data_IF_145934725726
#
_entry.id   IF_145934725726
#
_cell.length_a   1.000
_cell.length_b   1.000
_cell.length_c   1.000
_cell.angle_alpha   90.00
_cell.angle_beta   90.00
_cell.angle_gamma   90.00
#
_symmetry.space_group_name_H-M   'P 1'
#
loop_
_entity.id
_entity.type
_entity.pdbx_description
1 polymer ?
#
# COMPACT_ATOMS: atom_id res chain seq x y z
N UNK A 1 -9.14 -16.37 19.24
CA UNK A 1 -8.95 -14.62 18.64
C UNK A 1 -7.78 -14.28 17.41
N UNK A 2 -8.73 -13.50 16.42
CA UNK A 2 -8.48 -13.83 15.27
C UNK A 2 -7.39 -12.34 15.31
N UNK A 3 -6.39 -11.58 15.50
CA UNK A 3 -5.91 -10.47 15.48
C UNK A 3 -5.59 -9.91 14.20
N UNK A 4 -6.26 -10.17 13.17
CA UNK A 4 -5.62 -8.78 11.85
C UNK A 4 -7.28 -8.74 11.38
N UNK A 5 -8.22 -9.29 12.03
CA UNK A 5 -9.98 -8.69 11.63
C UNK A 5 -9.85 -7.41 12.03
N UNK A 6 -9.86 -6.25 10.78
CA UNK A 6 -10.31 -4.73 10.94
C UNK A 6 -11.81 -4.31 11.27
N UNK A 7 -12.10 -4.75 12.35
CA UNK A 7 -13.61 -4.46 12.81
C UNK A 7 -14.60 -3.06 12.22
N UNK A 8 -14.78 -3.09 11.27
CA UNK A 8 -15.42 -1.97 10.77
C UNK A 8 -15.64 -1.31 9.69
N UNK A 9 -14.30 -1.66 8.86
CA UNK A 9 -14.26 -1.54 7.15
C UNK A 9 -15.16 -2.62 6.17
N UNK A 10 -15.88 -1.98 5.63
CA UNK A 10 -17.42 -3.23 4.70
C UNK A 10 -16.32 -3.66 3.48
N UNK A 11 -14.70 -3.42 3.54
CA UNK A 11 -14.40 -4.39 2.16
C UNK A 11 -13.36 -6.29 2.64
N UNK A 12 -14.64 -7.05 1.93
CA UNK A 12 -14.15 -7.99 2.23
C UNK A 12 -13.17 -8.75 1.72
N UNK A 13 -12.08 -8.11 1.53
CA UNK A 13 -10.58 -8.95 1.30
C UNK A 13 -9.55 -8.28 2.83
N UNK A 14 -9.84 -9.79 3.23
CA UNK A 14 -8.39 -9.54 4.73
C UNK A 14 -7.30 -8.79 4.07
N UNK A 15 -6.57 -8.01 4.58
CA UNK A 15 -4.76 -7.71 4.23
C UNK A 15 -4.39 -9.27 4.42
N UNK A 16 -3.09 -9.14 3.91
CA UNK A 16 -2.51 -10.47 3.68
C UNK A 16 -1.05 -9.85 4.60
N UNK A 17 -0.25 -10.45 5.58
CA UNK A 17 0.68 -9.72 6.32
C UNK A 17 1.79 -10.73 6.76
N UNK A 18 3.41 -10.53 6.34
CA UNK A 18 3.97 -11.50 7.09
C UNK A 18 5.22 -10.85 8.11
N UNK A 19 5.93 -11.14 9.21
CA UNK A 19 7.25 -10.75 9.36
C UNK A 19 8.07 -11.18 8.76
N UNK A 20 8.85 -10.50 8.52
CA UNK A 20 10.37 -11.17 7.99
C UNK A 20 11.93 -10.58 8.55
N UNK A 21 12.59 -11.06 8.78
CA UNK A 21 13.75 -10.52 9.35
C UNK A 21 14.90 -9.90 8.74
N UNK A 22 15.61 -8.92 8.82
CA UNK A 22 16.08 -7.69 8.19
C UNK A 22 17.19 -8.42 7.16
N UNK A 23 17.60 -9.95 7.62
CA UNK A 23 18.48 -10.48 6.70
C UNK A 23 17.90 -11.56 5.89
N UNK A 24 16.17 -11.82 5.91
CA UNK A 24 15.51 -12.41 4.82
C UNK A 24 16.15 -12.45 3.54
N UNK A 25 16.15 -13.80 2.93
CA UNK A 25 16.51 -13.75 1.48
C UNK A 25 16.04 -13.12 0.68
N UNK A 26 15.73 -11.69 -0.41
CA UNK A 26 14.83 -11.63 -1.15
C UNK A 26 13.93 -12.45 -1.67
N UNK A 27 15.07 -13.62 -2.32
CA UNK A 27 14.24 -14.61 -3.03
C UNK A 27 12.75 -14.88 -2.66
N UNK A 28 13.10 -15.10 -0.90
CA UNK A 28 12.00 -15.14 -0.32
C UNK A 28 11.10 -14.91 -0.37
N UNK A 29 10.99 -13.35 -0.48
CA UNK A 29 10.18 -12.44 -0.38
C UNK A 29 9.43 -12.44 -1.84
N UNK A 30 10.13 -12.78 -2.96
CA UNK A 30 9.79 -12.73 -4.25
C UNK A 30 8.95 -14.03 -4.43
N UNK A 31 9.12 -15.17 -3.53
CA UNK A 31 8.25 -16.02 -3.46
C UNK A 31 7.03 -15.93 -3.13
N UNK A 32 6.90 -15.30 -2.05
CA UNK A 32 5.38 -15.18 -0.89
C UNK A 32 4.55 -14.28 -2.24
N UNK A 33 5.71 -13.30 -2.62
CA UNK A 33 4.33 -11.87 -3.41
C UNK A 33 3.87 -12.72 -4.56
N UNK A 34 4.53 -13.90 -5.50
CA UNK A 34 4.22 -14.80 -6.61
C UNK A 34 3.60 -15.84 -6.52
N UNK A 35 4.13 -16.86 -5.21
CA UNK A 35 3.31 -18.06 -5.47
C UNK A 35 2.67 -18.98 -4.27
N UNK A 36 2.48 -17.79 -3.42
CA UNK A 36 1.29 -17.48 -2.02
C UNK A 36 0.56 -16.61 -2.20
N UNK A 37 1.14 -15.30 -2.32
CA UNK A 37 -0.09 -14.26 -2.37
C UNK A 37 -0.59 -13.75 -3.65
N UNK A 38 -0.36 -14.65 -4.51
CA UNK A 38 -0.47 -14.19 -6.51
C UNK A 38 -0.32 -13.10 -6.68
N UNK A 39 0.35 -12.10 -6.65
CA UNK A 39 0.30 -11.15 -7.11
C UNK A 39 1.00 -11.12 -8.34
N UNK A 40 0.39 -10.28 -9.41
CA UNK A 40 0.82 -10.17 -10.77
C UNK A 40 1.99 -9.48 -10.69
N UNK A 41 3.21 -9.75 -11.64
CA UNK A 41 4.37 -9.15 -11.34
C UNK A 41 4.19 -7.29 -11.66
N UNK A 42 4.48 -6.28 -10.98
CA UNK A 42 4.37 -5.12 -11.58
C UNK A 42 5.57 -4.60 -12.70
N UNK A 43 4.28 -4.04 -13.31
CA UNK A 43 5.21 -3.02 -14.81
C UNK A 43 5.99 -2.10 -14.04
N UNK A 44 5.63 -1.60 -13.15
CA UNK A 44 6.42 -0.40 -12.32
C UNK A 44 6.24 -0.36 -10.53
N UNK A 45 7.08 -0.39 -9.97
CA UNK A 45 6.94 -0.29 -8.14
C UNK A 45 7.47 1.33 -8.62
N UNK A 46 6.22 1.89 -7.35
CA UNK A 46 5.69 3.23 -6.73
C UNK A 46 6.38 3.10 -5.33
N UNK A 47 7.30 3.41 -4.97
CA UNK A 47 8.04 3.60 -3.43
C UNK A 47 7.61 5.15 -2.95
N UNK A 48 6.65 5.39 -2.11
CA UNK A 48 6.16 6.66 -1.78
C UNK A 48 6.64 7.30 -0.06
N UNK A 49 7.51 7.62 0.22
CA UNK A 49 8.39 8.19 1.46
C UNK A 49 7.61 9.54 2.25
N UNK A 50 7.63 9.94 3.24
CA UNK A 50 7.30 11.23 3.76
C UNK A 50 7.71 11.21 5.40
N UNK A 51 7.12 12.46 5.78
CA UNK A 51 7.68 13.29 7.55
C UNK A 51 6.67 11.94 7.77
N UNK A 52 7.28 11.64 9.37
CA UNK A 52 6.49 10.58 10.26
C UNK A 52 5.33 11.93 10.54
N UNK A 53 5.24 13.02 10.34
CA UNK A 53 4.61 13.62 11.50
C UNK A 53 3.04 14.29 10.18
N UNK A 54 1.66 14.02 11.14
CA UNK A 54 0.81 14.46 10.61
C UNK A 54 0.88 16.01 10.00
N UNK A 55 0.28 15.93 8.79
CA UNK A 55 -0.37 16.86 7.89
C UNK A 55 -0.95 17.11 7.29
N UNK A 56 -2.24 18.32 7.27
CA UNK A 56 -3.11 18.35 6.12
C UNK A 56 -3.06 19.27 5.15
N UNK A 57 -3.13 18.43 3.54
CA UNK A 57 -3.17 18.53 2.37
C UNK A 57 -3.98 19.84 2.34
N UNK A 58 -3.98 21.17 1.29
CA UNK A 58 -4.74 22.03 0.87
C UNK A 58 -5.10 21.06 0.01
N UNK A 59 -7.18 21.59 -0.50
CA UNK A 59 -8.10 20.71 -0.49
C UNK A 59 -7.57 20.63 -2.54
N UNK A 60 -7.23 21.69 -3.13
CA UNK A 60 -6.99 21.06 -4.30
C UNK A 60 -5.50 20.65 -4.65
N UNK A 61 -4.96 20.63 -3.91
CA UNK A 61 -3.55 19.64 -3.68
C UNK A 61 -3.64 18.28 -2.82
N UNK A 62 -4.54 17.91 -2.32
CA UNK A 62 -4.90 16.86 -2.35
C UNK A 62 -5.67 16.10 -3.17
N UNK A 63 -6.63 16.56 -4.03
CA UNK A 63 -7.72 16.54 -5.44
C UNK A 63 -6.47 15.92 -5.85
N UNK A 64 -5.71 16.75 -6.46
CA UNK A 64 -4.54 16.72 -7.56
C UNK A 64 -3.56 15.11 -7.26
N UNK A 65 -3.04 15.10 -5.85
CA UNK A 65 -2.26 13.85 -5.67
C UNK A 65 -3.23 12.89 -5.47
N UNK A 66 -4.14 12.95 -5.42
CA UNK A 66 -5.40 11.60 -5.42
C UNK A 66 -5.54 10.50 -6.46
N UNK A 67 -5.63 12.10 -7.86
CA UNK A 67 -5.68 12.13 -9.31
C UNK A 67 -4.82 11.27 -9.86
N UNK A 68 -3.44 11.76 -9.44
CA UNK A 68 -2.02 11.64 -9.85
C UNK A 68 -1.77 10.21 -9.64
N UNK A 69 -1.46 9.58 -8.52
CA UNK A 69 -1.61 8.20 -7.33
C UNK A 69 -2.30 7.09 -8.66
N UNK A 70 -3.62 7.86 -8.51
CA UNK A 70 -4.72 6.59 -8.80
C UNK A 70 -4.65 6.45 -10.22
N UNK A 71 -4.44 7.22 -11.37
CA UNK A 71 -4.05 7.02 -12.28
C UNK A 71 -2.78 6.18 -12.68
N UNK A 72 -1.17 6.97 -11.78
CA UNK A 72 -0.14 6.15 -11.67
C UNK A 72 -0.44 4.57 -11.60
N UNK A 73 -1.38 3.97 -10.08
CA UNK A 73 -1.47 2.96 -10.17
C UNK A 73 -1.95 2.06 -11.25
N UNK A 74 -3.21 2.55 -11.81
CA UNK A 74 -3.76 1.68 -12.97
C UNK A 74 -3.67 2.03 -14.46
N UNK A 75 -2.68 2.88 -14.39
CA UNK A 75 -2.14 2.88 -16.02
C UNK A 75 -1.33 1.95 -16.43
N UNK A 76 -0.56 1.58 -15.47
CA UNK A 76 0.76 0.47 -15.06
C UNK A 76 0.82 -0.30 -14.56
N UNK A 77 -0.30 -0.54 -13.80
CA UNK A 77 -0.22 -2.00 -13.33
C UNK A 77 0.96 -2.25 -12.16
N UNK A 78 0.92 -0.71 -11.41
CA UNK A 78 2.08 -0.52 -10.40
C UNK A 78 1.76 -1.01 -9.16
N UNK A 79 3.12 -1.38 -8.55
CA UNK A 79 3.17 -1.52 -7.09
C UNK A 79 2.96 -0.54 -6.60
N UNK A 80 2.34 -0.09 -5.51
CA UNK A 80 2.29 0.65 -4.52
C UNK A 80 3.44 0.40 -3.21
N UNK A 81 4.25 0.84 -2.80
CA UNK A 81 5.27 0.57 -1.40
C UNK A 81 5.22 1.57 -0.67
N UNK A 82 4.87 1.35 0.75
CA UNK A 82 4.74 2.74 1.81
C UNK A 82 5.25 2.07 2.99
N UNK A 83 5.45 2.99 4.16
CA UNK A 83 5.96 2.34 5.60
C UNK A 83 4.67 1.64 6.03
N UNK A 84 3.66 1.53 5.85
CA UNK A 84 2.29 0.90 6.32
C UNK A 84 2.03 1.91 7.71
N UNK A 85 2.69 2.73 8.39
CA UNK A 85 2.43 3.36 9.37
C UNK A 85 1.25 4.37 8.62
N UNK A 86 0.09 4.41 9.44
CA UNK A 86 -1.21 5.38 9.55
C UNK A 86 -0.69 7.00 10.16
N UNK A 87 0.09 7.55 9.36
CA UNK A 87 1.06 9.13 9.33
C UNK A 87 1.28 10.00 8.25
N UNK A 88 1.86 10.78 8.50
CA UNK A 88 1.63 11.49 7.44
C UNK A 88 1.33 11.77 5.83
N UNK A 89 2.53 11.37 4.99
CA UNK A 89 1.93 11.09 3.64
C UNK A 89 1.01 10.10 3.57
N UNK A 90 1.11 9.03 4.35
CA UNK A 90 0.81 7.39 4.15
C UNK A 90 -0.84 7.44 4.44
N UNK A 91 -1.77 8.48 4.70
CA UNK A 91 -2.55 8.82 5.44
C UNK A 91 -3.32 9.14 4.00
N UNK A 92 -2.72 10.04 3.28
CA UNK A 92 -3.15 10.78 1.69
C UNK A 92 -3.40 9.57 1.13
N UNK A 93 -2.07 8.75 0.91
CA UNK A 93 -1.90 7.67 0.12
C UNK A 93 -3.67 6.55 0.19
N UNK A 94 -3.72 6.35 1.71
CA UNK A 94 -4.55 5.39 1.74
C UNK A 94 -6.25 5.81 1.42
N UNK A 95 -6.32 6.98 1.83
CA UNK A 95 -7.44 7.74 1.37
C UNK A 95 -7.84 7.83 -0.09
N UNK A 96 -6.60 7.93 -0.88
CA UNK A 96 -6.70 8.02 -2.62
C UNK A 96 -7.00 6.66 -3.13
N UNK A 97 -6.50 5.72 -2.35
CA UNK A 97 -6.98 4.46 -2.82
C UNK A 97 -8.19 3.27 -2.56
N UNK A 98 -8.26 4.18 -1.60
CA UNK A 98 -9.72 3.48 -0.88
C UNK A 98 -10.71 3.42 -1.96
N UNK A 99 -11.52 2.28 -1.88
CA UNK A 99 -12.55 1.66 -2.49
C UNK A 99 -11.99 1.58 -4.01
N UNK A 100 -10.69 0.83 -4.10
CA UNK A 100 -9.72 0.83 -5.38
C UNK A 100 -9.21 -0.45 -5.76
N UNK A 101 -9.34 -1.33 -6.48
CA UNK A 101 -8.43 -2.99 -6.27
C UNK A 101 -7.16 -2.33 -6.72
N UNK A 102 -6.26 -2.15 -6.16
CA UNK A 102 -4.49 -1.64 -6.38
C UNK A 102 -4.14 -2.37 -5.06
N UNK A 103 -2.89 -3.45 -5.98
CA UNK A 103 -2.57 -4.03 -5.05
C UNK A 103 -1.32 -3.16 -4.25
N UNK A 104 -1.60 -2.65 -2.74
CA UNK A 104 -0.67 -1.82 -2.24
C UNK A 104 -0.11 -2.63 -0.76
N UNK A 105 1.35 -2.21 -0.94
CA UNK A 105 1.87 -2.63 0.32
C UNK A 105 2.88 -2.41 1.34
N UNK A 106 2.46 -2.59 2.59
CA UNK A 106 2.89 -2.01 3.64
C UNK A 106 4.05 -2.57 4.40
N UNK A 107 5.20 -2.06 4.17
CA UNK A 107 6.59 -2.36 5.14
C UNK A 107 6.24 -1.80 6.44
N UNK A 108 6.38 -2.74 6.96
CA UNK A 108 6.92 -2.45 8.68
C UNK A 108 7.97 -2.80 9.44
#
# INVERSE_FOLDING_TARGET
>A
MDLTGFVGISHQTRAQYVRASFDTDPAILSHLFDKVWNLPPPKLVITIHGGLTNFELQPKLARIFRKGILKAARSTDAWIITSGLNVGVVRHVASALEGNQIFYLRLY
#
